data_IF_115997741095
#
_entry.id   IF_115997741095
#
_cell.length_a   1.000
_cell.length_b   1.000
_cell.length_c   1.000
_cell.angle_alpha   90.00
_cell.angle_beta   90.00
_cell.angle_gamma   90.00
#
_symmetry.space_group_name_H-M   'P 1'
#
loop_
_entity.id
_entity.type
_entity.pdbx_description
1 polymer ?
#
# COMPACT_ATOMS: atom_id res chain seq x y z
N UNK A 1 14.01 4.00 -24.12
CA UNK A 1 13.70 3.26 -22.80
C UNK A 1 12.58 3.53 -22.23
N UNK A 2 11.37 2.54 -22.37
CA UNK A 2 10.18 2.60 -21.61
C UNK A 2 10.12 2.30 -20.27
N UNK A 3 9.72 3.61 -19.35
CA UNK A 3 9.80 2.70 -17.83
C UNK A 3 8.72 1.94 -17.76
N UNK A 4 9.05 0.80 -17.20
CA UNK A 4 8.50 0.00 -16.78
C UNK A 4 7.54 0.58 -15.27
N UNK A 5 5.82 0.82 -15.19
CA UNK A 5 5.19 0.84 -14.23
C UNK A 5 5.46 -0.56 -13.22
N UNK A 6 6.13 0.02 -11.74
CA UNK A 6 5.80 -1.31 -11.00
C UNK A 6 5.35 -0.51 -9.77
N UNK A 7 4.33 -1.24 -9.49
CA UNK A 7 3.47 -1.27 -8.11
C UNK A 7 4.46 -1.71 -7.03
N UNK A 8 4.03 -1.31 -5.49
CA UNK A 8 4.35 -1.49 -4.42
C UNK A 8 4.16 -3.33 -4.50
N UNK A 9 2.89 -3.63 -4.79
CA UNK A 9 2.72 -4.71 -4.86
C UNK A 9 3.36 -5.57 -5.57
N UNK A 10 3.71 -5.63 -6.53
CA UNK A 10 4.58 -6.20 -7.92
C UNK A 10 5.90 -6.74 -7.38
N UNK A 11 6.41 -5.35 -6.64
CA UNK A 11 7.78 -4.71 -6.11
C UNK A 11 8.01 -6.04 -4.88
N UNK A 12 7.19 -5.84 -4.21
CA UNK A 12 6.74 -6.79 -2.70
C UNK A 12 6.89 -8.16 -3.29
N UNK A 13 5.99 -9.28 -4.49
CA UNK A 13 5.99 -10.32 -4.79
C UNK A 13 6.75 -10.51 -5.80
N UNK A 14 7.59 -9.54 -6.32
CA UNK A 14 8.45 -9.91 -7.16
C UNK A 14 10.17 -10.06 -6.78
N UNK A 15 10.11 -9.12 -4.94
CA UNK A 15 10.93 -9.80 -4.07
C UNK A 15 11.04 -11.18 -3.10
N UNK A 16 9.50 -11.61 -2.86
CA UNK A 16 9.69 -12.89 -2.26
C UNK A 16 9.70 -13.81 -3.29
N UNK A 17 9.65 -14.20 -4.40
CA UNK A 17 9.86 -15.08 -5.64
C UNK A 17 11.33 -15.22 -5.88
N UNK A 18 12.31 -13.93 -5.69
CA UNK A 18 13.59 -14.14 -6.04
C UNK A 18 14.01 -14.86 -4.21
N UNK A 19 13.35 -15.05 -3.50
CA UNK A 19 13.86 -15.76 -2.62
C UNK A 19 13.24 -17.37 -2.69
N UNK A 20 13.65 -18.27 -2.99
CA UNK A 20 13.33 -19.80 -2.77
C UNK A 20 12.78 -20.11 -1.70
N UNK A 21 13.46 -20.09 -0.69
CA UNK A 21 12.70 -20.28 0.91
C UNK A 21 12.15 -19.67 1.60
N UNK A 22 11.57 -18.08 0.88
CA UNK A 22 10.74 -17.28 2.05
C UNK A 22 9.26 -17.85 2.25
N UNK A 23 9.10 -17.97 3.65
CA UNK A 23 7.50 -18.49 4.22
C UNK A 23 6.34 -17.40 3.66
N UNK A 24 6.73 -16.18 3.13
CA UNK A 24 5.72 -15.37 2.98
C UNK A 24 5.64 -14.43 3.60
N UNK A 25 6.08 -14.47 5.13
CA UNK A 25 5.50 -14.13 6.03
C UNK A 25 5.84 -12.24 5.91
N UNK A 26 7.26 -11.97 6.24
CA UNK A 26 7.21 -10.52 6.00
C UNK A 26 6.72 -9.94 4.58
N UNK A 27 6.45 -10.84 3.47
CA UNK A 27 5.49 -10.31 2.85
C UNK A 27 3.76 -10.18 3.18
N UNK A 28 3.65 -10.80 3.65
CA UNK A 28 1.84 -10.23 4.54
C UNK A 28 2.29 -9.29 5.20
N UNK A 29 3.17 -9.17 5.94
CA UNK A 29 3.60 -8.02 6.92
C UNK A 29 3.36 -6.50 5.98
N UNK A 30 4.43 -6.57 5.23
CA UNK A 30 4.52 -5.51 4.23
C UNK A 30 3.07 -5.11 3.37
N UNK A 31 2.22 -6.27 2.87
CA UNK A 31 0.74 -6.34 2.34
C UNK A 31 0.28 -5.45 3.57
N UNK A 32 -0.41 -5.77 4.88
CA UNK A 32 -1.40 -5.47 6.00
C UNK A 32 -0.40 -3.55 6.23
N UNK A 33 0.54 -3.60 6.28
CA UNK A 33 0.69 -2.29 6.50
C UNK A 33 0.66 -1.24 5.03
N UNK A 34 0.53 -1.67 3.62
CA UNK A 34 0.34 -1.05 2.63
C UNK A 34 -1.33 -0.51 2.48
N UNK A 35 -2.12 -1.70 3.33
CA UNK A 35 -3.50 -2.20 3.41
C UNK A 35 -3.85 -0.66 4.72
N UNK A 36 -3.12 -0.62 5.97
CA UNK A 36 -3.55 0.08 6.74
C UNK A 36 -2.75 1.95 6.16
N UNK A 37 -1.79 2.25 5.65
CA UNK A 37 -1.17 3.26 5.09
C UNK A 37 -2.71 3.88 4.07
N UNK A 38 -3.11 2.97 3.11
CA UNK A 38 -4.55 3.39 2.12
C UNK A 38 -5.65 3.82 3.29
N UNK A 39 -5.77 2.89 3.79
CA UNK A 39 -6.67 3.33 5.18
C UNK A 39 -6.52 4.74 5.70
N UNK A 40 -5.33 4.88 6.31
CA UNK A 40 -5.10 6.29 7.17
C UNK A 40 -5.06 7.48 6.08
N UNK A 41 -4.67 7.29 4.53
CA UNK A 41 -4.68 8.01 3.59
C UNK A 41 -5.86 8.57 3.23
N UNK A 42 -6.55 7.69 2.89
CA UNK A 42 -8.37 7.57 2.63
C UNK A 42 -9.15 8.36 3.91
N UNK A 43 -9.25 8.13 4.92
CA UNK A 43 -9.62 9.07 5.87
C UNK A 43 -8.90 10.61 6.43
N UNK A 44 -7.49 10.88 6.23
CA UNK A 44 -6.94 12.00 6.18
C UNK A 44 -7.49 12.54 5.37
N UNK A 45 -7.54 12.56 4.08
CA UNK A 45 -7.81 13.31 2.97
C UNK A 45 -9.66 13.55 2.93
N UNK A 46 -10.03 12.49 3.21
CA UNK A 46 -11.37 12.66 3.74
C UNK A 46 -11.85 13.74 4.95
N UNK A 47 -11.05 13.77 5.63
CA UNK A 47 -11.02 15.11 7.36
C UNK A 47 -11.02 16.18 6.91
N UNK A 48 -10.30 16.52 6.10
CA UNK A 48 -10.34 17.84 5.30
C UNK A 48 -11.24 18.11 4.20
N UNK A 49 -11.82 17.52 3.67
CA UNK A 49 -13.02 17.50 3.24
C UNK A 49 -14.53 17.53 4.08
N UNK A 50 -14.98 16.95 5.12
CA UNK A 50 -15.29 17.11 6.22
C UNK A 50 -15.23 18.07 7.10
N UNK A 51 -14.09 18.96 7.11
CA UNK A 51 -13.98 20.24 7.71
C UNK A 51 -14.36 21.59 6.70
N UNK A 52 -14.82 21.31 5.47
CA UNK A 52 -15.12 21.92 4.29
C UNK A 52 -16.63 22.61 4.27
N UNK A 53 -16.79 21.03 3.74
CA UNK A 53 -18.19 20.51 3.45
C UNK A 53 -19.51 20.87 5.19
N UNK A 54 -18.87 21.42 5.70
CA UNK A 54 -20.02 21.37 7.18
C UNK A 54 -20.21 20.25 7.60
N UNK A 55 -20.74 20.14 8.79
CA UNK A 55 -21.54 18.53 9.24
C UNK A 55 -22.88 18.89 9.08
N UNK A 56 -23.80 18.85 8.40
CA UNK A 56 -25.35 19.17 8.12
C UNK A 56 -25.93 18.72 9.35
#
# INVERSE_FOLDING_TARGET
MTQKLITIERHIQEQQSDHPNATGVFTRILQDMALAAKLISRETNRAGLTSMLGET
#
